data_IF_146760117924
#
_entry.id   IF_146760117924
#
_cell.length_a   1.000
_cell.length_b   1.000
_cell.length_c   1.000
_cell.angle_alpha   90.00
_cell.angle_beta   90.00
_cell.angle_gamma   90.00
#
_symmetry.space_group_name_H-M   'P 1'
#
loop_
_entity.id
_entity.type
_entity.pdbx_description
1 polymer ?
#
# COMPACT_ATOMS: atom_id res chain seq x y z
N UNK A 1 -32.06 11.34 -7.59
CA UNK A 1 -30.59 10.63 -6.89
C UNK A 1 -29.34 10.89 -8.19
N UNK A 2 -28.27 11.68 -7.99
CA UNK A 2 -27.12 11.14 -9.13
C UNK A 2 -26.31 9.79 -9.14
N UNK A 3 -26.95 9.00 -9.94
CA UNK A 3 -25.82 8.02 -10.33
C UNK A 3 -24.74 8.34 -10.35
N UNK A 4 -24.36 7.43 -8.94
CA UNK A 4 -22.96 7.28 -9.49
C UNK A 4 -22.56 6.30 -10.36
N UNK A 5 -22.20 6.64 -11.28
CA UNK A 5 -21.30 6.11 -12.35
C UNK A 5 -20.25 4.81 -12.26
N UNK A 6 -19.59 5.56 -11.69
CA UNK A 6 -18.41 5.05 -10.57
C UNK A 6 -17.88 5.48 -9.15
N UNK A 7 -17.05 4.59 -8.62
CA UNK A 7 -16.89 4.98 -7.76
C UNK A 7 -15.35 4.86 -7.25
N UNK A 8 -14.50 5.72 -7.15
CA UNK A 8 -13.07 5.53 -7.14
C UNK A 8 -12.58 5.89 -5.73
N UNK A 9 -11.97 4.81 -5.13
CA UNK A 9 -11.39 5.17 -3.72
C UNK A 9 -10.26 4.87 -3.50
N UNK A 10 -9.92 5.33 -2.08
CA UNK A 10 -8.58 4.90 -1.54
C UNK A 10 -8.21 5.04 -0.42
N UNK A 11 -8.45 3.88 0.61
CA UNK A 11 -8.84 4.11 2.14
C UNK A 11 -7.50 3.12 2.77
N UNK A 12 -7.36 3.91 3.74
CA UNK A 12 -6.40 3.21 4.41
C UNK A 12 -6.59 3.26 5.76
N UNK A 13 -6.54 2.15 6.62
CA UNK A 13 -6.46 2.00 7.67
C UNK A 13 -5.83 1.62 8.61
N UNK A 14 -5.38 1.59 9.46
CA UNK A 14 -4.47 1.12 10.94
C UNK A 14 -4.96 1.28 12.09
N UNK A 15 -4.67 -0.58 12.54
CA UNK A 15 -5.01 -0.95 13.64
C UNK A 15 -4.14 -1.18 14.41
N UNK A 16 -4.52 -1.32 15.67
CA UNK A 16 -3.35 -2.09 16.69
C UNK A 16 -4.02 -3.81 16.73
N UNK A 17 -3.26 -4.64 17.05
CA UNK A 17 -3.10 -5.82 16.86
C UNK A 17 -2.86 -6.66 17.97
N UNK A 18 -1.97 -6.16 18.91
CA UNK A 18 -1.79 -6.63 20.41
C UNK A 18 -2.56 -7.78 20.26
N UNK A 19 -1.97 -8.57 21.27
CA UNK A 19 -3.03 -10.32 21.39
C UNK A 19 -3.53 -10.61 20.40
N UNK A 20 -3.80 -10.04 18.96
CA UNK A 20 -4.61 -10.73 18.17
C UNK A 20 -3.92 -12.03 17.71
N UNK A 21 -4.98 -13.38 18.04
CA UNK A 21 -4.34 -14.50 16.88
C UNK A 21 -4.49 -14.69 15.70
N UNK A 22 -5.74 -13.76 15.66
CA UNK A 22 -6.24 -14.13 13.99
C UNK A 22 -5.94 -12.51 13.16
N UNK A 23 -5.20 -12.55 12.06
CA UNK A 23 -4.12 -11.58 11.08
C UNK A 23 -5.29 -11.97 9.78
N UNK A 24 -6.08 -10.69 9.47
CA UNK A 24 -6.52 -10.92 8.24
C UNK A 24 -5.49 -11.07 7.27
N UNK A 25 -5.65 -11.77 6.19
CA UNK A 25 -4.70 -12.06 5.10
C UNK A 25 -5.30 -11.19 3.91
N UNK A 26 -4.14 -10.41 3.10
CA UNK A 26 -4.82 -9.84 1.62
C UNK A 26 -6.09 -10.45 0.88
N UNK A 27 -5.59 -11.71 0.79
CA UNK A 27 -6.34 -12.45 0.33
C UNK A 27 -7.88 -12.58 0.85
N UNK A 28 -7.90 -12.62 2.29
CA UNK A 28 -9.11 -12.67 3.16
C UNK A 28 -9.96 -11.09 2.74
N UNK A 29 -9.08 -9.94 2.87
CA UNK A 29 -9.71 -8.77 2.14
C UNK A 29 -9.92 -8.53 1.30
N UNK A 30 -9.65 -9.07 0.02
CA UNK A 30 -9.87 -8.96 -1.57
C UNK A 30 -11.02 -9.29 -1.18
N UNK A 31 -11.40 -10.55 -0.47
CA UNK A 31 -12.67 -11.28 -1.28
C UNK A 31 -14.03 -10.80 -0.31
N UNK A 32 -13.78 -10.00 0.44
CA UNK A 32 -14.69 -8.45 1.06
C UNK A 32 -15.69 -7.88 -0.07
N UNK A 33 -15.00 -7.69 -1.29
CA UNK A 33 -14.50 -7.22 -2.50
C UNK A 33 -15.43 -7.67 -3.85
N UNK A 34 -15.44 -9.61 -3.21
CA UNK A 34 -15.98 -10.42 -4.61
C UNK A 34 -17.61 -9.61 -5.09
N UNK A 35 -18.28 -9.24 -4.43
CA UNK A 35 -19.51 -8.77 -4.97
C UNK A 35 -19.81 -7.52 -5.17
N UNK A 36 -18.55 -6.81 -4.96
CA UNK A 36 -18.60 -5.44 -5.95
C UNK A 36 -18.75 -5.44 -7.71
N UNK A 37 -19.32 -4.69 -7.91
CA UNK A 37 -19.33 -4.25 -9.36
C UNK A 37 -18.28 -3.85 -9.94
N UNK A 38 -17.32 -3.27 -9.62
CA UNK A 38 -15.88 -2.62 -9.31
C UNK A 38 -15.37 -3.88 -8.92
N UNK A 39 -14.54 -4.57 -10.32
CA UNK A 39 -13.75 -5.64 -10.29
C UNK A 39 -12.31 -5.03 -9.74
N UNK A 40 -11.91 -3.83 -10.12
CA UNK A 40 -10.88 -3.65 -10.21
C UNK A 40 -10.32 -2.79 -8.88
N UNK A 41 -10.35 -3.64 -8.03
CA UNK A 41 -9.85 -3.22 -6.26
C UNK A 41 -8.30 -3.88 -6.11
N UNK A 42 -7.79 -3.25 -5.80
CA UNK A 42 -6.35 -4.28 -5.02
C UNK A 42 -6.54 -3.74 -3.87
N UNK A 43 -6.10 -4.78 -2.87
CA UNK A 43 -5.76 -4.85 -1.36
C UNK A 43 -4.28 -4.96 -0.70
N UNK A 44 -3.99 -4.43 -0.15
CA UNK A 44 -2.61 -4.95 0.42
C UNK A 44 -2.41 -4.37 1.83
N UNK A 45 -1.96 -5.76 2.86
CA UNK A 45 -1.96 -5.73 4.03
C UNK A 45 -0.65 -5.56 5.32
N UNK A 46 -0.32 -5.49 5.48
CA UNK A 46 0.85 -5.43 6.45
C UNK A 46 1.24 -5.45 7.99
N UNK A 47 1.55 -6.21 8.40
CA UNK A 47 1.42 -6.52 9.79
C UNK A 47 3.50 -6.23 10.22
N UNK A 48 2.88 -4.66 11.09
CA UNK A 48 4.34 -4.67 11.77
C UNK A 48 4.34 -4.89 13.04
N UNK A 49 5.26 -6.05 13.32
CA UNK A 49 5.09 -7.38 14.67
C UNK A 49 6.31 -6.47 15.63
N UNK A 50 6.93 -5.47 15.32
CA UNK A 50 7.69 -4.92 16.35
C UNK A 50 6.98 -3.97 17.22
N UNK A 51 6.51 -2.53 16.56
CA UNK A 51 5.37 -2.25 16.61
C UNK A 51 3.78 -2.18 17.14
N UNK A 52 3.54 -3.47 16.74
CA UNK A 52 1.86 -4.18 17.00
C UNK A 52 1.17 -3.46 16.64
N UNK A 53 1.34 -2.70 15.01
CA UNK A 53 0.34 -2.17 14.28
C UNK A 53 0.43 -3.06 13.22
N UNK A 54 -1.13 -2.59 12.77
CA UNK A 54 -1.15 -3.18 11.08
C UNK A 54 -1.78 -2.10 10.29
N UNK A 55 -1.27 -2.55 8.95
CA UNK A 55 -1.99 -0.97 7.80
C UNK A 55 -2.58 -2.12 6.82
N UNK A 56 -3.85 -1.63 6.34
CA UNK A 56 -4.10 -1.87 5.24
C UNK A 56 -4.36 -1.05 4.39
N UNK A 57 -4.37 -0.98 3.25
CA UNK A 57 -4.89 -0.35 1.76
C UNK A 57 -5.45 -0.97 0.91
N UNK A 58 -6.37 -0.07 0.65
CA UNK A 58 -7.27 -0.91 -0.44
C UNK A 58 -7.68 0.03 -1.26
N UNK A 59 -7.45 0.10 -2.52
CA UNK A 59 -8.03 1.46 -3.61
C UNK A 59 -8.37 0.88 -4.90
N UNK A 60 -9.62 1.16 -5.49
CA UNK A 60 -9.80 1.31 -7.28
C UNK A 60 -8.38 1.35 -7.84
N UNK A 61 -8.07 0.44 -8.87
CA UNK A 61 -7.42 0.26 -9.90
C UNK A 61 -8.36 1.02 -11.12
N UNK A 62 -7.21 1.83 -12.36
CA UNK A 62 -6.50 2.39 -11.84
C UNK A 62 -6.02 3.26 -11.05
N UNK A 63 -5.16 3.74 -9.96
CA UNK A 63 -4.88 4.40 -8.85
C UNK A 63 -5.09 5.73 -9.59
N UNK A 64 -5.45 6.68 -9.61
CA UNK A 64 -5.75 8.26 -9.85
C UNK A 64 -5.33 9.07 -8.90
N UNK A 65 -4.67 9.09 -7.70
CA UNK A 65 -4.32 9.67 -6.87
C UNK A 65 -3.12 10.15 -6.85
N UNK A 66 -2.52 11.28 -6.74
CA UNK A 66 -1.47 11.97 -6.90
C UNK A 66 0.03 11.63 -5.66
N UNK A 67 -0.63 11.09 -4.52
CA UNK A 67 -0.39 10.30 -3.26
C UNK A 67 -0.10 9.01 -2.85
N UNK A 68 0.65 8.27 -3.20
CA UNK A 68 1.07 7.06 -2.52
C UNK A 68 2.01 7.23 -1.02
N UNK A 69 1.05 6.54 -0.41
CA UNK A 69 1.80 7.05 1.38
C UNK A 69 1.77 5.36 1.92
N UNK A 70 3.04 5.37 2.45
CA UNK A 70 3.67 4.25 3.69
C UNK A 70 3.51 3.08 2.90
N UNK A 71 4.26 3.11 1.44
CA UNK A 71 4.02 1.82 0.79
C UNK A 71 5.53 1.20 1.53
N UNK A 72 5.32 -0.40 1.48
CA UNK A 72 6.22 -1.71 2.72
C UNK A 72 6.76 -2.22 1.43
N UNK A 73 7.66 -3.02 1.99
CA UNK A 73 8.59 -4.11 0.96
C UNK A 73 7.78 -5.15 0.87
N UNK A 74 6.67 -5.22 0.59
CA UNK A 74 5.47 -6.17 0.86
C UNK A 74 4.40 -5.32 -0.47
N UNK A 75 4.81 -4.39 -1.38
CA UNK A 75 4.48 -3.83 -2.98
C UNK A 75 4.47 -4.81 -3.62
N UNK A 76 3.39 -5.10 -4.21
CA UNK A 76 3.03 -6.07 -5.32
C UNK A 76 3.82 -5.23 -7.13
N UNK A 77 4.00 -4.07 -6.61
CA UNK A 77 4.39 -3.24 -7.57
C UNK A 77 2.89 -3.18 -8.51
N UNK A 78 3.45 -2.93 -9.77
CA UNK A 78 2.32 -1.98 -10.48
C UNK A 78 2.94 -0.39 -11.23
N UNK A 79 1.85 -0.07 -12.47
CA UNK A 79 2.24 0.93 -13.34
C UNK A 79 1.24 1.99 -12.63
N UNK A 80 2.19 3.14 -11.99
CA UNK A 80 1.24 4.22 -11.07
C UNK A 80 1.30 5.67 -11.91
N UNK A 81 0.88 6.04 -12.96
CA UNK A 81 1.18 6.91 -14.06
C UNK A 81 0.75 8.18 -13.11
N UNK A 82 -0.26 8.20 -12.08
CA UNK A 82 -0.58 9.92 -11.75
C UNK A 82 0.20 10.10 -10.51
N UNK A 83 0.80 9.23 -9.85
CA UNK A 83 1.16 9.19 -8.39
C UNK A 83 2.49 10.01 -8.72
N UNK A 84 2.55 11.16 -7.90
CA UNK A 84 4.19 12.44 -7.98
C UNK A 84 4.50 12.34 -6.73
N UNK A 85 3.77 11.83 -5.20
CA UNK A 85 4.69 11.76 -4.46
C UNK A 85 4.20 10.40 -3.63
N UNK A 86 5.61 9.22 -3.46
CA UNK A 86 5.41 8.32 -2.49
C UNK A 86 6.23 8.69 -1.43
N UNK A 87 5.62 8.00 0.18
CA UNK A 87 6.33 7.79 1.12
C UNK A 87 6.56 6.24 1.27
N UNK A 88 7.93 6.30 1.47
CA UNK A 88 8.47 4.20 2.04
C UNK A 88 8.35 4.64 3.61
N UNK A 89 7.82 3.84 4.53
CA UNK A 89 8.01 3.26 5.86
C UNK A 89 7.35 1.77 5.82
N UNK A 90 8.61 0.85 6.54
CA UNK A 90 8.59 -0.08 7.16
C UNK A 90 9.56 -0.34 8.28
N UNK A 91 9.24 -1.39 9.27
CA UNK A 91 10.19 -1.82 10.42
C UNK A 91 11.36 -2.97 9.66
N UNK A 92 11.30 -3.25 8.39
CA UNK A 92 12.46 -4.13 7.64
C UNK A 92 13.46 -2.83 7.38
N UNK A 93 14.78 -2.90 7.24
CA UNK A 93 15.39 -2.33 5.69
C UNK A 93 14.83 -2.45 4.47
N UNK A 94 15.00 -1.30 3.84
CA UNK A 94 14.43 -1.90 2.38
C UNK A 94 15.50 -2.23 1.54
N UNK A 95 15.56 -2.86 0.55
CA UNK A 95 16.58 -4.10 0.22
C UNK A 95 16.61 -2.84 -0.99
N UNK A 96 18.15 -3.24 -2.03
CA UNK A 96 18.23 -2.36 -2.93
C UNK A 96 17.21 -2.39 -4.42
N UNK A 97 16.81 -3.67 -4.73
CA UNK A 97 15.97 -4.00 -5.63
C UNK A 97 14.75 -3.24 -5.56
N UNK A 98 14.42 -3.10 -4.02
CA UNK A 98 13.29 -2.33 -4.06
C UNK A 98 12.86 -1.15 -4.16
N UNK A 99 13.91 -0.20 -4.61
CA UNK A 99 14.40 1.28 -5.32
C UNK A 99 14.04 0.98 -6.93
N UNK A 100 14.66 -0.02 -7.32
CA UNK A 100 14.12 0.01 -9.17
C UNK A 100 12.44 -0.55 -9.29
N UNK A 101 11.94 -1.11 -7.88
CA UNK A 101 10.91 -1.49 -8.13
C UNK A 101 9.78 -0.31 -8.05
N UNK A 102 10.64 0.62 -7.03
CA UNK A 102 9.55 1.87 -6.73
C UNK A 102 9.96 2.49 -8.11
N UNK A 103 10.66 2.95 -8.87
CA UNK A 103 11.79 3.89 -9.97
C UNK A 103 10.65 3.19 -10.86
N UNK A 104 10.16 1.98 -11.41
CA UNK A 104 9.82 1.48 -12.43
C UNK A 104 7.95 1.72 -12.36
N UNK A 105 7.58 1.25 -10.87
CA UNK A 105 6.28 1.55 -10.58
C UNK A 105 5.89 3.07 -10.60
N UNK A 106 6.69 3.75 -10.48
CA UNK A 106 6.31 5.62 -10.38
C UNK A 106 7.03 6.15 -10.91
N UNK A 107 6.76 6.18 -12.67
CA UNK A 107 7.49 6.92 -13.87
C UNK A 107 7.37 8.53 -13.87
N UNK A 108 7.12 8.86 -13.12
CA UNK A 108 6.38 10.58 -13.36
C UNK A 108 6.61 11.19 -11.70
N UNK A 109 7.41 10.01 -10.65
CA UNK A 109 7.48 10.65 -9.58
C UNK A 109 8.50 11.73 -8.90
N UNK A 110 8.27 12.64 -8.55
CA UNK A 110 8.48 13.81 -7.68
C UNK A 110 9.24 14.31 -6.84
N UNK A 111 8.45 13.51 -5.82
CA UNK A 111 9.19 13.50 -4.55
C UNK A 111 8.58 12.29 -4.28
N UNK A 112 10.33 11.40 -3.28
CA UNK A 112 10.00 10.21 -2.51
C UNK A 112 10.72 10.44 -1.24
N UNK A 113 10.00 10.05 -0.27
CA UNK A 113 9.96 10.07 0.97
C UNK A 113 10.21 8.77 2.00
N UNK A 114 11.59 8.53 2.35
CA UNK A 114 11.91 7.51 3.03
C UNK A 114 11.73 7.71 4.34
N UNK A 115 11.00 6.78 5.17
CA UNK A 115 10.98 7.04 6.45
C UNK A 115 11.25 5.69 7.24
N UNK A 116 12.50 5.52 7.80
CA UNK A 116 13.34 4.27 8.45
C UNK A 116 13.53 4.38 9.98
N UNK A 117 12.80 3.37 10.55
CA UNK A 117 12.97 3.06 12.21
C UNK A 117 14.21 2.57 12.03
N UNK A 118 15.00 1.20 11.63
CA UNK A 118 16.14 1.32 11.75
C UNK A 118 17.75 1.62 10.84
N UNK A 119 18.47 1.56 10.67
CA UNK A 119 19.31 1.64 9.92
C UNK A 119 19.84 0.78 9.22
N UNK A 120 19.68 1.50 7.54
CA UNK A 120 19.93 -0.12 6.78
C UNK A 120 21.76 -0.41 6.71
N UNK A 121 21.44 -1.69 6.57
CA UNK A 121 23.12 -2.80 6.68
C UNK A 121 23.71 -2.43 5.04
N UNK A 122 24.76 -2.11 5.65
CA UNK A 122 25.94 -1.40 4.68
C UNK A 122 26.53 -2.94 4.07
N UNK A 123 25.64 -3.08 2.92
CA UNK A 123 26.71 -4.32 2.07
C UNK A 123 26.83 -3.54 0.61
#
# INVERSE_FOLDING_TARGET
MPLLNEFKFNIRSSTRFYNQFNLPSNKYVQQTFKDFQNKQIISSVDYFKENGFSRCHIYSYPYELKYYKYITNNFPGGIFERVRTVSLFDERPFEHEFFFQIAQSFPFLEKLTLINQKRQNNK
#
